data_IF_371053066394
#
_entry.id   IF_371053066394
#
_cell.length_a   1.000
_cell.length_b   1.000
_cell.length_c   1.000
_cell.angle_alpha   90.00
_cell.angle_beta   90.00
_cell.angle_gamma   90.00
#
_symmetry.space_group_name_H-M   'P 1'
#
loop_
_entity.id
_entity.type
_entity.pdbx_description
1 polymer ?
#
# COMPACT_ATOMS: atom_id res chain seq x y z
N UNK A 1 1.27 -4.12 40.19
CA UNK A 1 1.23 -5.25 39.76
C UNK A 1 1.01 -5.30 38.04
N UNK A 2 0.22 -4.37 37.33
CA UNK A 2 -0.35 -4.21 35.96
C UNK A 2 1.23 -3.75 34.84
N UNK A 3 1.90 -2.87 35.55
CA UNK A 3 2.71 -2.17 34.56
C UNK A 3 3.58 -3.20 34.35
N UNK A 4 4.30 -4.65 35.25
CA UNK A 4 5.40 -5.39 34.65
C UNK A 4 4.63 -6.18 33.58
N UNK A 5 3.28 -6.61 33.23
CA UNK A 5 2.92 -7.27 32.41
C UNK A 5 2.43 -6.78 31.14
N UNK A 6 2.05 -5.53 31.34
CA UNK A 6 2.08 -4.49 30.01
C UNK A 6 3.50 -4.24 29.50
N UNK A 7 4.81 -3.88 30.36
CA UNK A 7 5.87 -3.87 29.95
C UNK A 7 6.72 -4.76 28.98
N UNK A 8 6.72 -6.05 29.77
CA UNK A 8 6.56 -7.36 28.99
C UNK A 8 5.70 -7.64 27.48
N UNK A 9 4.80 -7.47 27.33
CA UNK A 9 3.88 -7.44 26.00
C UNK A 9 4.58 -6.55 25.53
N UNK A 10 4.94 -5.37 25.28
CA UNK A 10 5.28 -4.66 24.92
C UNK A 10 6.70 -4.92 24.04
N UNK A 11 7.15 -5.73 25.11
CA UNK A 11 8.49 -6.12 24.57
C UNK A 11 8.52 -6.82 23.44
N UNK A 12 7.57 -8.20 23.63
CA UNK A 12 7.38 -9.27 22.76
C UNK A 12 7.10 -8.14 21.77
N UNK A 13 6.35 -7.50 21.15
CA UNK A 13 5.64 -7.06 20.40
C UNK A 13 6.82 -6.10 19.66
N UNK A 14 8.04 -5.42 20.18
CA UNK A 14 9.30 -5.16 19.52
C UNK A 14 9.89 -6.34 19.13
N UNK A 15 10.38 -7.36 19.95
CA UNK A 15 10.72 -8.41 19.41
C UNK A 15 10.54 -9.00 18.23
N UNK A 16 9.21 -8.83 17.94
CA UNK A 16 8.47 -9.16 16.89
C UNK A 16 8.30 -8.54 15.55
N UNK A 17 8.61 -7.34 15.82
CA UNK A 17 9.36 -6.29 14.75
C UNK A 17 10.27 -6.21 14.42
N UNK A 18 11.15 -6.86 15.12
CA UNK A 18 12.68 -6.71 14.90
C UNK A 18 13.10 -8.53 14.00
N UNK A 19 12.21 -9.06 14.38
CA UNK A 19 12.22 -10.59 13.70
C UNK A 19 12.67 -10.13 12.00
N UNK A 20 13.67 -10.77 11.47
CA UNK A 20 14.21 -10.57 10.13
C UNK A 20 12.94 -11.42 9.35
N UNK A 21 12.37 -12.66 10.07
CA UNK A 21 11.41 -12.71 8.96
C UNK A 21 10.03 -12.19 9.29
N UNK A 22 9.66 -11.08 10.04
CA UNK A 22 8.81 -10.52 10.02
C UNK A 22 8.02 -9.76 8.94
N UNK A 23 6.82 -9.98 8.09
CA UNK A 23 6.33 -9.99 6.76
C UNK A 23 5.27 -8.96 7.19
N UNK A 24 4.92 -8.74 8.13
CA UNK A 24 3.46 -7.37 8.36
C UNK A 24 3.58 -6.14 8.15
N UNK A 25 4.97 -5.63 7.02
CA UNK A 25 5.14 -4.35 7.41
C UNK A 25 4.72 -3.98 5.92
N UNK A 26 4.25 -2.88 5.69
CA UNK A 26 4.05 -2.06 4.11
C UNK A 26 5.36 -2.35 3.34
N UNK A 27 5.19 -2.37 2.27
CA UNK A 27 6.32 -2.14 1.55
C UNK A 27 6.22 -0.48 0.77
N UNK A 28 7.77 -0.39 0.85
CA UNK A 28 7.77 1.41 0.51
C UNK A 28 7.76 1.36 -1.01
N UNK A 29 7.48 2.07 -2.02
CA UNK A 29 7.98 2.60 -3.33
C UNK A 29 9.30 2.97 -3.17
N UNK A 30 10.12 2.05 -4.33
CA UNK A 30 11.50 3.10 -4.71
C UNK A 30 11.77 4.20 -4.56
N UNK A 31 12.87 4.31 -4.78
CA UNK A 31 13.28 5.73 -4.88
C UNK A 31 12.38 6.59 -6.49
N UNK A 32 12.87 6.47 -7.44
CA UNK A 32 11.99 6.63 -8.55
C UNK A 32 11.16 5.54 -8.92
N UNK A 33 9.83 5.48 -8.44
CA UNK A 33 8.98 4.76 -9.19
C UNK A 33 8.16 4.91 -10.04
N UNK A 34 8.22 3.66 -10.87
CA UNK A 34 7.44 4.65 -12.17
C UNK A 34 5.96 4.86 -12.27
N UNK A 35 5.28 5.46 -13.19
CA UNK A 35 4.48 5.75 -13.22
C UNK A 35 3.42 4.80 -13.13
N UNK A 36 3.11 3.09 -12.95
CA UNK A 36 2.69 2.10 -12.91
C UNK A 36 2.58 1.56 -11.76
N UNK A 37 4.04 1.51 -10.95
CA UNK A 37 4.04 1.41 -9.63
C UNK A 37 3.65 2.47 -8.59
N UNK A 38 3.60 3.66 -8.88
CA UNK A 38 2.81 4.45 -8.10
C UNK A 38 1.25 4.61 -8.44
N UNK A 39 0.73 4.15 -9.55
CA UNK A 39 -0.85 3.83 -9.65
C UNK A 39 -1.32 2.85 -9.26
N UNK A 40 -0.31 1.72 -9.34
CA UNK A 40 -1.33 0.21 -8.19
C UNK A 40 -0.90 1.05 -6.71
N UNK A 41 0.36 1.68 -6.33
CA UNK A 41 0.44 1.93 -4.88
C UNK A 41 -0.86 3.07 -4.42
N UNK A 42 -1.27 4.21 -5.29
CA UNK A 42 -1.88 4.68 -4.90
C UNK A 42 -3.83 4.22 -4.55
N UNK A 43 -3.99 2.73 -5.76
CA UNK A 43 -5.00 2.08 -5.18
C UNK A 43 -4.96 1.49 -4.50
N UNK A 44 -3.75 0.77 -3.59
CA UNK A 44 -3.60 -0.15 -2.61
C UNK A 44 -4.25 0.78 -0.88
N UNK A 45 -3.80 2.27 -1.65
CA UNK A 45 -3.63 3.27 -0.63
C UNK A 45 -5.37 3.56 -0.39
N UNK A 46 -5.94 3.17 -1.09
CA UNK A 46 -7.66 3.94 -1.34
C UNK A 46 -8.19 2.31 -0.22
N UNK A 47 -8.03 1.66 -0.58
CA UNK A 47 -8.20 0.12 0.23
C UNK A 47 -7.91 0.65 1.81
N UNK A 48 -6.58 0.74 2.30
CA UNK A 48 -6.10 1.14 3.23
C UNK A 48 -7.17 2.75 4.08
N UNK A 49 -7.22 3.55 3.31
CA UNK A 49 -8.19 4.62 3.66
C UNK A 49 -9.56 4.00 4.21
N UNK A 50 -9.79 2.80 3.43
CA UNK A 50 -11.04 2.81 3.38
C UNK A 50 -11.38 1.86 4.93
N UNK A 51 -10.55 1.09 4.76
CA UNK A 51 -10.19 0.41 6.01
C UNK A 51 -10.18 0.95 7.57
N UNK A 52 -9.60 1.95 7.17
CA UNK A 52 -9.41 2.76 8.79
C UNK A 52 -10.97 3.60 8.89
N UNK A 53 -11.26 4.03 7.79
CA UNK A 53 -12.63 4.77 7.73
C UNK A 53 -13.83 4.27 8.41
N UNK A 54 -13.76 2.62 7.74
CA UNK A 54 -15.03 1.79 8.31
C UNK A 54 -14.46 1.16 9.42
N UNK A 55 -13.45 1.10 10.15
CA UNK A 55 -12.85 0.06 10.88
C UNK A 55 -13.06 -1.28 10.75
N UNK A 56 -13.12 -1.35 9.24
CA UNK A 56 -13.30 -2.66 8.98
C UNK A 56 -12.28 -3.77 8.89
N UNK A 57 -12.34 -5.23 9.76
CA UNK A 57 -11.21 -6.47 9.45
C UNK A 57 -10.76 -6.45 8.17
N UNK A 58 -9.71 -6.95 7.89
CA UNK A 58 -8.87 -7.94 7.26
C UNK A 58 -9.80 -8.88 6.06
N UNK A 59 -10.89 -8.96 7.43
CA UNK A 59 -11.99 -10.50 6.52
C UNK A 59 -12.80 -10.07 6.32
N UNK A 60 -13.45 -9.01 6.65
CA UNK A 60 -14.51 -7.80 5.80
C UNK A 60 -14.14 -7.77 4.58
N UNK A 61 -12.91 -6.58 4.86
CA UNK A 61 -12.72 -6.58 3.02
C UNK A 61 -12.69 -7.79 2.76
N UNK A 62 -11.38 -8.71 2.54
CA UNK A 62 -11.23 -10.00 1.63
C UNK A 62 -12.92 -10.59 1.36
N UNK A 63 -13.70 -10.62 2.09
CA UNK A 63 -15.18 -10.95 1.73
C UNK A 63 -15.75 -10.37 0.41
N UNK A 64 -15.74 -8.69 0.67
CA UNK A 64 -16.18 -8.18 -0.36
C UNK A 64 -15.73 -7.48 -1.54
N UNK A 65 -13.93 -7.81 -1.85
CA UNK A 65 -13.88 -7.62 -2.88
C UNK A 65 -12.80 -9.31 -3.36
N UNK A 66 -13.62 -10.24 -2.57
CA UNK A 66 -13.87 -11.63 -3.13
C UNK A 66 -12.26 -12.13 -3.47
N UNK A 67 -11.75 -11.93 -2.25
CA UNK A 67 -10.21 -12.49 -2.08
C UNK A 67 -9.75 -13.38 -0.56
N UNK A 68 -8.76 -14.44 -0.97
CA UNK A 68 -8.70 -14.63 0.39
C UNK A 68 -7.96 -13.38 1.43
N UNK A 69 -7.85 -13.92 2.76
CA UNK A 69 -7.18 -12.79 3.50
C UNK A 69 -6.11 -12.82 3.23
N UNK A 70 -5.31 -13.64 2.80
CA UNK A 70 -3.47 -13.62 2.71
C UNK A 70 -3.54 -12.80 1.40
N UNK A 71 -4.34 -12.53 0.45
CA UNK A 71 -4.01 -11.89 -0.72
C UNK A 71 -4.89 -10.65 -0.60
N UNK A 72 -6.06 -10.39 0.59
CA UNK A 72 -5.97 -9.25 1.01
C UNK A 72 -5.46 -8.23 1.90
N UNK A 73 -4.46 -9.38 2.89
CA UNK A 73 -3.05 -8.53 3.48
C UNK A 73 -2.27 -8.20 2.26
N UNK A 74 -2.09 -8.66 1.65
CA UNK A 74 -1.13 -8.26 0.19
C UNK A 74 -0.94 -7.21 -0.24
N UNK A 75 -2.53 -6.50 -0.68
CA UNK A 75 -2.95 -5.47 -0.72
C UNK A 75 -2.84 -4.25 -0.02
N UNK A 76 -3.35 -5.04 1.34
CA UNK A 76 -3.09 -3.82 2.61
C UNK A 76 -1.99 -3.40 2.93
N UNK A 77 -0.83 -4.00 2.64
CA UNK A 77 0.50 -4.31 2.88
C UNK A 77 1.45 -3.23 1.49
N UNK A 78 0.87 -3.50 0.67
CA UNK A 78 1.45 -2.30 -0.51
C UNK A 78 2.28 -3.22 -1.65
N UNK A 79 2.03 -4.72 -1.38
CA UNK A 79 2.76 -5.61 -2.10
C UNK A 79 2.43 -5.79 -3.28
N UNK A 80 2.71 -4.22 -4.29
CA UNK A 80 2.40 -4.25 -5.61
C UNK A 80 2.86 -5.35 -6.59
N UNK A 81 3.78 -5.98 -6.54
CA UNK A 81 4.45 -6.29 -7.12
C UNK A 81 3.51 -7.93 -7.91
N UNK A 82 2.29 -8.26 -6.70
CA UNK A 82 1.40 -9.60 -6.89
C UNK A 82 0.45 -8.81 -7.71
N UNK A 83 0.04 -8.16 -7.98
CA UNK A 83 -0.87 -7.48 -8.69
C UNK A 83 -0.91 -6.80 -10.00
N UNK A 84 -1.50 -7.27 -11.05
CA UNK A 84 -1.66 -6.31 -11.93
C UNK A 84 -2.59 -4.92 -11.99
N UNK A 85 -2.93 -4.00 -12.40
CA UNK A 85 -3.38 -2.31 -12.38
C UNK A 85 -4.98 -3.05 -12.52
N UNK A 86 -5.35 -4.04 -13.82
CA UNK A 86 -6.48 -4.35 -13.95
C UNK A 86 -7.06 -5.22 -12.73
N UNK A 87 -6.09 -5.63 -12.52
CA UNK A 87 -7.08 -6.52 -10.96
C UNK A 87 -7.27 -5.50 -9.99
N UNK A 88 -6.49 -5.08 -9.69
CA UNK A 88 -6.50 -3.90 -8.27
C UNK A 88 -7.51 -2.94 -8.74
N UNK A 89 -8.06 -2.61 -9.69
CA UNK A 89 -9.02 -1.75 -10.17
C UNK A 89 -10.27 -2.79 -10.22
N UNK A 90 -10.59 -3.84 -10.35
CA UNK A 90 -11.47 -4.89 -10.55
C UNK A 90 -11.57 -5.06 -8.94
N UNK A 91 -11.32 -5.28 -8.27
CA UNK A 91 -11.38 -5.20 -7.06
C UNK A 91 -11.77 -4.33 -6.27
N UNK A 92 -10.90 -2.74 -6.75
CA UNK A 92 -11.35 -2.01 -6.08
C UNK A 92 -13.27 -1.69 -6.13
N UNK A 93 -13.28 -1.58 -7.79
CA UNK A 93 -14.67 -1.67 -7.60
C UNK A 93 -16.27 -2.15 -6.75
N UNK A 94 -15.53 -3.35 -6.14
CA UNK A 94 -16.36 -3.76 -5.01
C UNK A 94 -16.76 -2.78 -3.50
N UNK A 95 -15.99 -1.94 -2.95
CA UNK A 95 -15.84 -0.70 -2.16
C UNK A 95 -16.32 0.05 -3.02
N UNK A 96 -17.01 1.28 -2.21
CA UNK A 96 -17.58 3.24 -2.02
C UNK A 96 -16.10 3.07 -2.82
N UNK A 97 -14.94 3.46 -3.17
CA UNK A 97 -13.86 3.99 -3.61
C UNK A 97 -14.23 5.12 -4.71
N UNK A 98 -13.49 6.49 -4.30
CA UNK A 98 -13.16 6.72 -5.78
C UNK A 98 -11.33 7.06 -6.43
N UNK A 99 -11.21 6.22 -7.19
CA UNK A 99 -9.90 6.00 -7.65
C UNK A 99 -9.95 7.06 -9.12
N UNK A 100 -8.84 7.78 -8.88
CA UNK A 100 -8.24 8.84 -10.05
C UNK A 100 -6.84 8.63 -10.81
N UNK A 101 -6.55 8.40 -11.59
CA UNK A 101 -5.62 8.11 -11.96
C UNK A 101 -5.20 9.45 -12.99
N UNK A 102 -3.78 10.00 -12.62
CA UNK A 102 -3.50 11.29 -13.73
C UNK A 102 -2.24 10.53 -14.41
N UNK A 103 -1.79 10.76 -15.96
CA UNK A 103 -0.75 10.63 -16.70
C UNK A 103 -0.11 11.94 -15.98
N UNK A 104 0.74 12.24 -15.93
CA UNK A 104 1.74 13.54 -16.28
C UNK A 104 2.97 12.98 -17.02
N UNK A 105 2.85 13.71 -18.78
CA UNK A 105 4.43 14.21 -18.71
C UNK A 105 5.10 15.19 -18.33
N UNK A 106 5.86 14.57 -17.79
CA UNK A 106 7.08 15.66 -16.77
C UNK A 106 7.62 16.19 -18.61
N UNK A 107 7.74 17.34 -18.60
CA UNK A 107 8.35 18.22 -20.09
C UNK A 107 9.93 17.64 -20.02
N UNK A 108 10.20 17.33 -20.94
CA UNK A 108 11.82 17.49 -20.72
C UNK A 108 12.25 18.70 -20.48
N UNK A 109 13.55 18.89 -19.69
CA UNK A 109 14.08 20.28 -19.47
C UNK A 109 14.95 20.01 -20.10
N UNK A 110 14.72 20.14 -21.72
CA UNK A 110 15.72 21.09 -22.78
C UNK A 110 16.50 21.90 -21.69
N UNK A 111 17.72 21.99 -21.03
CA UNK A 111 18.38 23.12 -20.55
C UNK A 111 18.90 23.85 -22.18
N UNK A 112 18.49 24.84 -22.30
CA UNK A 112 18.38 26.50 -23.29
C UNK A 112 19.89 26.78 -22.46
N UNK A 113 20.65 25.92 -22.66
CA UNK A 113 22.87 25.81 -22.78
C UNK A 113 23.21 25.32 -23.68
N UNK A 114 24.07 26.11 -24.71
CA UNK A 114 24.30 27.20 -25.51
C UNK A 114 24.42 27.20 -26.89
N UNK A 115 23.76 28.08 -27.30
CA UNK A 115 24.17 28.86 -28.20
C UNK A 115 24.34 29.91 -28.11
N UNK A 116 26.18 30.65 -27.85
CA UNK A 116 26.66 31.15 -28.29
C UNK A 116 27.77 31.66 -29.13
N UNK A 117 27.30 32.65 -30.29
CA UNK A 117 27.89 33.50 -31.09
C UNK A 117 29.46 32.14 -31.61
#
# INVERSE_FOLDING_TARGET
MKNNQAKTEYQKYLEELCDPNYSGGSWVLPENPTPLEQAKHDICRQFVSYQLDTKASTAEIAQKIQLSKAETEDILYYRIDYFTLDRLVAYATHLPLEIKMVVQKKADKTSPHERTV
#
